data_IF_375927045415
#
_entry.id   IF_375927045415
#
_cell.length_a   1.000
_cell.length_b   1.000
_cell.length_c   1.000
_cell.angle_alpha   90.00
_cell.angle_beta   90.00
_cell.angle_gamma   90.00
#
_symmetry.space_group_name_H-M   'P 1'
#
loop_
_entity.id
_entity.type
_entity.pdbx_description
1 polymer ?
#
# COMPACT_ATOMS: atom_id res chain seq x y z
N UNK A 1 -19.33 -6.74 -4.05
CA UNK A 1 -19.57 -5.30 -3.92
C UNK A 1 -18.08 -4.68 -3.33
N UNK A 2 -17.93 -3.61 -4.31
CA UNK A 2 -16.85 -2.52 -4.85
C UNK A 2 -16.28 -1.95 -3.14
N UNK A 3 -15.15 -1.65 -3.21
CA UNK A 3 -14.81 -0.80 -1.80
C UNK A 3 -15.07 0.24 -1.61
N UNK A 4 -15.64 0.80 -0.59
CA UNK A 4 -16.28 2.61 -0.96
C UNK A 4 -15.14 3.41 -1.01
N UNK A 5 -15.47 5.09 -1.98
CA UNK A 5 -14.09 5.72 -2.97
C UNK A 5 -13.75 6.39 -1.73
N UNK A 6 -14.10 6.67 -0.46
CA UNK A 6 -13.28 6.58 0.92
C UNK A 6 -12.18 5.92 1.25
N UNK A 7 -12.45 4.37 0.95
CA UNK A 7 -11.61 3.70 1.30
C UNK A 7 -10.43 3.18 0.45
N UNK A 8 -10.48 3.60 -1.16
CA UNK A 8 -10.06 3.46 -2.07
C UNK A 8 -9.13 5.03 -2.17
N UNK A 9 -9.82 5.78 -1.97
CA UNK A 9 -8.98 7.38 -1.82
C UNK A 9 -7.73 6.83 -0.79
N UNK A 10 -8.02 6.53 -0.05
CA UNK A 10 -7.24 6.43 1.18
C UNK A 10 -6.47 5.20 0.99
N UNK A 11 -6.52 4.38 0.46
CA UNK A 11 -5.00 3.33 -0.43
C UNK A 11 -4.41 4.03 -1.39
N UNK A 12 -4.94 4.89 -2.09
CA UNK A 12 -4.35 5.77 -3.49
C UNK A 12 -3.40 6.61 -2.35
N UNK A 13 -3.70 7.26 -1.36
CA UNK A 13 -2.50 7.88 -0.82
C UNK A 13 -0.88 7.23 -0.33
N UNK A 14 -1.85 5.89 0.28
CA UNK A 14 -0.15 5.22 1.22
C UNK A 14 0.17 5.05 0.32
N UNK A 15 -0.02 4.52 -1.32
CA UNK A 15 0.60 4.12 -2.09
C UNK A 15 1.42 4.97 -2.97
N UNK A 16 0.80 6.54 -3.01
CA UNK A 16 1.67 7.20 -3.50
C UNK A 16 2.55 7.70 -2.22
N UNK A 17 2.73 8.15 -0.95
CA UNK A 17 3.34 7.52 0.15
C UNK A 17 4.78 6.65 -0.20
N UNK A 18 4.35 5.70 -0.13
CA UNK A 18 5.46 4.38 -0.23
C UNK A 18 6.63 4.68 -1.00
N UNK A 19 5.81 4.86 -2.76
CA UNK A 19 6.03 5.14 -3.50
C UNK A 19 7.17 6.83 -3.68
N UNK A 20 6.98 7.60 -2.98
CA UNK A 20 7.51 9.12 -3.23
C UNK A 20 8.83 9.16 -2.94
N UNK A 21 8.94 10.60 -2.43
CA UNK A 21 10.88 11.17 -1.80
C UNK A 21 10.78 11.61 -0.37
N UNK A 22 9.51 11.02 0.10
CA UNK A 22 8.87 11.65 1.27
C UNK A 22 10.15 11.35 2.56
N UNK A 23 10.82 11.93 2.88
CA UNK A 23 11.08 11.26 4.07
C UNK A 23 10.85 10.73 5.22
N UNK A 24 11.45 9.92 6.04
CA UNK A 24 10.51 8.61 6.48
C UNK A 24 8.68 8.25 5.85
N UNK A 25 8.65 8.38 4.77
CA UNK A 25 7.57 7.63 3.99
C UNK A 25 7.27 5.94 4.75
N UNK A 26 7.94 5.14 4.90
CA UNK A 26 8.12 3.96 5.01
C UNK A 26 7.25 4.04 6.52
N UNK A 27 7.95 4.58 7.48
CA UNK A 27 6.29 5.11 8.97
C UNK A 27 5.28 5.45 8.58
N UNK A 28 5.47 6.36 7.89
CA UNK A 28 4.15 7.15 7.39
C UNK A 28 2.77 6.62 6.67
N UNK A 29 3.22 5.52 6.14
CA UNK A 29 2.40 4.70 4.86
C UNK A 29 2.43 3.37 6.20
N UNK A 30 2.83 3.06 7.06
CA UNK A 30 2.73 1.96 8.05
C UNK A 30 1.62 2.40 8.97
N UNK A 31 1.40 3.83 9.66
CA UNK A 31 0.63 3.70 10.26
C UNK A 31 -0.33 4.09 9.74
N UNK A 32 -0.08 4.83 8.33
CA UNK A 32 -1.87 4.99 7.72
C UNK A 32 -2.21 3.83 7.08
N UNK A 33 -1.12 2.45 7.15
CA UNK A 33 -2.10 1.52 6.59
C UNK A 33 -3.07 0.41 7.79
N UNK A 34 -2.59 0.99 8.86
CA UNK A 34 -3.50 0.40 10.40
C UNK A 34 -4.76 1.38 10.45
N UNK A 35 -4.27 2.79 10.30
CA UNK A 35 -5.55 3.86 9.93
C UNK A 35 -6.47 3.24 9.11
N UNK A 36 -6.16 2.42 8.22
CA UNK A 36 -7.15 1.90 6.50
C UNK A 36 -7.68 1.01 7.00
N UNK A 37 -6.84 0.12 7.56
CA UNK A 37 -8.01 -1.28 8.39
C UNK A 37 -8.76 -0.79 8.96
N UNK A 38 -8.78 -0.10 10.65
CA UNK A 38 -9.51 0.46 11.62
C UNK A 38 -10.92 1.01 10.24
N UNK A 39 -10.20 1.82 9.45
CA UNK A 39 -11.77 2.65 8.98
C UNK A 39 -12.69 1.78 7.95
N UNK A 40 -11.69 0.77 6.86
CA UNK A 40 -12.08 -0.19 7.10
C UNK A 40 -13.26 -1.60 7.23
N UNK A 41 -12.92 -1.96 8.18
CA UNK A 41 -13.70 -2.64 9.28
C UNK A 41 -14.95 -1.56 9.99
N UNK A 42 -14.57 -0.57 10.05
CA UNK A 42 -15.42 0.71 10.58
C UNK A 42 -16.67 0.36 9.61
N UNK A 43 -16.14 1.07 8.08
CA UNK A 43 -17.02 0.89 7.04
C UNK A 43 -17.84 -0.53 6.92
N UNK A 44 -17.51 -1.41 6.82
CA UNK A 44 -17.67 -3.02 6.37
C UNK A 44 -18.86 -3.22 7.42
N UNK A 45 -18.38 -3.12 8.82
CA UNK A 45 -19.55 -3.13 10.03
C UNK A 45 -20.71 -2.61 9.55
N UNK A 46 -20.47 -1.19 9.27
CA UNK A 46 -21.73 -0.36 8.79
C UNK A 46 -23.04 -0.92 8.08
N UNK A 47 -21.99 -1.24 6.37
CA UNK A 47 -22.32 -1.51 5.53
C UNK A 47 -23.10 -3.43 6.02
N UNK A 48 -22.83 -4.00 6.72
CA UNK A 48 -23.27 -5.50 7.26
C UNK A 48 -24.89 -5.21 8.27
N UNK A 49 -24.13 -3.95 8.70
CA UNK A 49 -25.63 -3.38 9.74
C UNK A 49 -25.63 -1.51 10.47
N UNK A 50 -26.57 -1.15 9.66
CA UNK A 50 -26.52 -0.04 9.68
C UNK A 50 -26.64 1.01 10.82
N UNK A 51 -26.80 0.40 11.80
CA UNK A 51 -26.82 0.71 13.02
C UNK A 51 -25.73 0.43 14.11
N UNK A 52 -24.54 -0.32 13.28
CA UNK A 52 -23.23 -0.12 13.66
C UNK A 52 -22.41 0.92 14.16
N UNK A 53 -22.02 1.41 15.50
CA UNK A 53 -21.63 2.13 16.45
C UNK A 53 -20.26 2.61 15.53
N UNK A 54 -19.70 3.58 14.79
CA UNK A 54 -18.25 3.64 14.35
C UNK A 54 -17.48 4.39 14.91
N UNK A 55 -18.11 4.98 16.08
CA UNK A 55 -17.11 5.46 17.27
C UNK A 55 -16.38 4.56 18.37
N UNK A 56 -16.80 3.28 18.01
CA UNK A 56 -16.45 1.90 18.62
C UNK A 56 -14.16 1.85 18.44
N UNK A 57 -13.63 1.49 19.27
CA UNK A 57 -12.43 0.87 19.26
C UNK A 57 -11.97 -0.13 17.82
N UNK A 58 -11.23 -0.01 17.44
CA UNK A 58 -10.29 -1.15 16.38
C UNK A 58 -11.17 -2.61 16.73
N UNK A 59 -11.14 -3.22 17.69
CA UNK A 59 -11.12 -4.70 18.11
C UNK A 59 -12.88 -4.32 18.37
N UNK A 60 -13.59 -3.32 18.72
CA UNK A 60 -15.10 -3.96 17.87
C UNK A 60 -15.78 -3.73 16.74
N UNK A 61 -14.86 -3.15 16.03
CA UNK A 61 -15.07 -2.87 14.20
C UNK A 61 -14.91 -4.50 14.05
N UNK A 62 -13.56 -4.87 14.34
CA UNK A 62 -12.58 -6.14 13.87
C UNK A 62 -13.94 -7.20 13.76
N UNK A 63 -14.10 -7.48 15.55
CA UNK A 63 -15.19 -8.30 15.25
C UNK A 63 -16.69 -8.08 15.52
N UNK A 64 -17.21 -7.36 14.75
CA UNK A 64 -18.23 -6.97 14.15
C UNK A 64 -18.71 -8.23 13.46
N UNK A 65 -20.17 -8.31 13.30
CA UNK A 65 -20.46 -9.00 11.78
C UNK A 65 -20.45 -8.75 11.15
N UNK A 66 -20.18 -9.44 9.95
CA UNK A 66 -19.61 -9.47 8.51
C UNK A 66 -18.22 -8.78 7.95
N UNK A 67 -17.53 -8.50 9.18
CA UNK A 67 -16.09 -8.24 9.09
C UNK A 67 -14.87 -9.42 9.44
N UNK A 68 -15.53 -10.27 10.52
CA UNK A 68 -14.39 -11.23 10.94
C UNK A 68 -13.07 -11.77 9.95
N UNK A 69 -12.26 -11.27 10.53
CA UNK A 69 -11.17 -10.93 10.18
C UNK A 69 -10.05 -12.37 10.92
N UNK A 70 -9.54 -13.77 9.77
CA UNK A 70 -9.16 -14.70 10.23
C UNK A 70 -8.24 -14.53 11.41
N UNK A 71 -8.07 -15.32 13.07
CA UNK A 71 -7.45 -14.85 13.67
C UNK A 71 -6.04 -15.69 13.70
N UNK A 72 -5.52 -16.16 12.89
CA UNK A 72 -4.37 -16.99 12.79
C UNK A 72 -4.12 -16.65 11.14
N UNK A 73 -4.63 -15.95 10.99
CA UNK A 73 -4.28 -15.14 9.28
C UNK A 73 -3.89 -14.22 9.21
N UNK A 74 -4.76 -13.25 8.27
CA UNK A 74 -4.18 -12.02 8.52
C UNK A 74 -4.83 -10.96 9.63
N UNK A 75 -5.18 -11.45 10.57
CA UNK A 75 -5.91 -11.17 11.64
C UNK A 75 -4.86 -10.57 12.57
N UNK A 76 -3.53 -12.02 12.51
CA UNK A 76 -2.99 -12.23 13.69
C UNK A 76 -1.85 -10.85 13.26
N UNK A 77 -1.57 -10.40 11.54
CA UNK A 77 -0.78 -10.08 11.40
C UNK A 77 -0.76 -8.19 11.08
N UNK A 78 -2.21 -8.19 11.22
CA UNK A 78 -2.81 -6.99 11.23
C UNK A 78 -2.57 -6.29 12.85
N UNK A 79 -3.00 -7.26 13.57
CA UNK A 79 -2.54 -7.66 15.11
C UNK A 79 -1.21 -6.80 15.54
N UNK A 80 -0.37 -7.59 14.82
CA UNK A 80 0.74 -7.08 15.01
C UNK A 80 1.69 -5.70 14.38
N UNK A 81 0.51 -5.28 13.39
CA UNK A 81 0.60 -3.83 13.19
C UNK A 81 -0.01 -3.05 14.15
N UNK A 82 -0.94 -3.06 14.40
CA UNK A 82 -1.46 -2.09 15.24
C UNK A 82 -0.52 -2.21 16.78
N UNK A 83 -0.14 -3.15 17.49
CA UNK A 83 0.60 -3.34 18.38
C UNK A 83 2.52 -2.63 18.31
N UNK A 84 2.13 -2.86 17.05
CA UNK A 84 4.15 -1.87 16.82
C UNK A 84 3.65 -0.53 16.66
N UNK A 85 2.23 0.06 15.97
CA UNK A 85 1.63 1.03 15.69
C UNK A 85 1.51 2.07 17.27
N UNK A 86 1.22 0.92 18.01
CA UNK A 86 1.45 1.62 19.61
C UNK A 86 2.40 1.72 20.85
N UNK A 87 3.41 0.79 20.16
CA UNK A 87 4.57 0.83 20.50
C UNK A 87 5.29 2.31 20.38
N UNK A 88 5.18 2.68 19.21
CA UNK A 88 5.52 4.06 18.28
C UNK A 88 4.93 5.38 18.95
N UNK A 89 4.18 5.02 19.59
CA UNK A 89 3.29 6.29 19.64
C UNK A 89 3.56 6.72 21.29
N UNK A 90 3.45 5.22 22.09
CA UNK A 90 3.27 5.35 23.49
C UNK A 90 4.80 4.79 24.26
N UNK A 91 5.07 4.04 23.82
CA UNK A 91 6.70 3.48 24.53
C UNK A 91 7.79 3.98 24.14
N UNK A 92 8.01 3.63 22.45
CA UNK A 92 9.21 4.48 21.85
C UNK A 92 9.25 5.22 20.40
N UNK A 93 9.08 6.52 20.01
CA UNK A 93 9.36 7.39 19.31
C UNK A 93 10.02 6.78 17.97
N UNK A 94 10.80 6.53 18.98
CA UNK A 94 12.52 6.15 18.12
C UNK A 94 11.97 4.91 17.57
N UNK A 95 11.65 4.23 17.58
CA UNK A 95 11.08 2.66 17.20
C UNK A 95 10.76 2.90 15.48
N UNK A 96 11.56 2.30 14.49
CA UNK A 96 11.90 2.53 13.08
C UNK A 96 10.45 1.08 12.32
N UNK A 97 10.10 1.83 11.61
CA UNK A 97 9.91 0.90 10.30
C UNK A 97 10.27 0.58 9.71
N UNK A 98 10.91 -0.48 8.85
CA UNK A 98 11.90 -0.78 7.68
C UNK A 98 10.61 -0.90 6.53
N UNK A 99 11.37 -0.64 5.09
CA UNK A 99 10.36 -1.10 4.07
C UNK A 99 9.50 -2.32 3.91
N UNK A 100 10.37 -3.63 4.70
CA UNK A 100 9.69 -4.61 4.35
C UNK A 100 8.34 -4.95 4.96
N UNK A 101 8.51 -3.98 6.46
CA UNK A 101 7.67 -4.29 7.18
C UNK A 101 6.50 -2.94 6.92
N UNK A 102 6.92 -2.14 6.02
CA UNK A 102 5.70 -1.12 5.38
C UNK A 102 5.05 -2.01 4.65
N UNK A 103 6.08 -2.47 3.77
CA UNK A 103 5.05 -3.78 2.36
C UNK A 103 4.09 -4.34 3.03
N UNK A 104 4.50 -4.91 3.71
CA UNK A 104 3.95 -6.58 4.67
C UNK A 104 2.40 -5.71 5.33
N UNK A 105 2.36 -4.65 5.67
CA UNK A 105 1.69 -3.98 6.53
C UNK A 105 0.37 -3.38 5.29
N UNK A 106 1.07 -2.78 4.08
CA UNK A 106 0.36 -2.44 3.18
C UNK A 106 -0.59 -3.48 2.02
N UNK A 107 0.37 -4.55 2.02
CA UNK A 107 -0.54 -6.09 1.65
C UNK A 107 -1.64 -6.40 2.19
N UNK A 108 -1.31 -6.68 3.99
CA UNK A 108 -2.30 -6.43 4.74
C UNK A 108 -3.72 -5.86 4.42
N UNK A 109 -3.35 -4.40 4.56
CA UNK A 109 -4.71 -3.89 4.18
C UNK A 109 -5.45 -3.87 3.01
N UNK A 110 -4.27 -4.68 2.12
CA UNK A 110 -5.19 -4.81 0.58
C UNK A 110 -5.96 -6.01 0.89
N UNK A 111 -5.42 -6.90 1.39
CA UNK A 111 -6.23 -8.57 1.82
C UNK A 111 -7.12 -8.29 2.53
N UNK A 112 -7.22 -7.00 3.43
CA UNK A 112 -8.59 -6.43 4.11
C UNK A 112 -9.45 -6.30 3.53
N UNK A 113 -9.54 -5.10 2.36
CA UNK A 113 -9.91 -4.63 1.38
C UNK A 113 -10.62 -5.74 0.68
N UNK A 114 -9.97 -6.92 0.01
CA UNK A 114 -10.27 -7.69 -0.81
C UNK A 114 -11.48 -8.39 0.17
N UNK A 115 -10.96 -9.00 1.54
CA UNK A 115 -12.03 -9.25 2.13
C UNK A 115 -13.32 -9.13 2.51
N UNK A 116 -13.28 -7.92 2.55
CA UNK A 116 -14.54 -7.26 3.49
C UNK A 116 -15.08 -6.67 1.33
N UNK A 117 -14.76 -7.01 0.32
CA UNK A 117 -15.39 -6.56 -0.69
C UNK A 117 -14.44 -7.18 -1.84
N UNK A 118 -15.08 -8.30 -2.19
CA UNK A 118 -14.40 -9.56 -3.07
C UNK A 118 -14.19 -8.38 -4.39
N UNK A 119 -12.74 -8.62 -4.70
CA UNK A 119 -11.98 -8.40 -5.94
C UNK A 119 -11.80 -6.73 -6.23
N UNK A 120 -11.71 -5.87 -5.20
CA UNK A 120 -11.45 -4.06 -5.21
C UNK A 120 -10.29 -4.38 -5.51
N UNK A 121 -9.26 -4.91 -5.42
CA UNK A 121 -7.61 -4.42 -5.51
C UNK A 121 -7.59 -4.92 -7.15
N UNK A 122 -8.01 -5.92 -7.78
CA UNK A 122 -8.20 -6.87 -9.08
C UNK A 122 -9.42 -5.60 -10.20
N UNK A 123 -10.27 -5.07 -9.89
CA UNK A 123 -11.24 -4.83 -10.98
C UNK A 123 -11.52 -3.25 -10.38
N UNK A 124 -11.12 -2.73 -9.25
CA UNK A 124 -11.57 -1.34 -8.77
C UNK A 124 -10.57 -0.28 -8.68
N UNK A 125 -9.38 -0.78 -8.68
CA UNK A 125 -8.65 0.35 -8.78
C UNK A 125 -7.92 0.60 -9.99
N UNK A 126 -7.18 1.85 -10.36
CA UNK A 126 -6.22 2.38 -11.28
C UNK A 126 -5.54 1.31 -11.89
N UNK A 127 -4.97 0.92 -12.84
CA UNK A 127 -3.72 0.44 -13.23
C UNK A 127 -2.33 0.82 -12.75
N UNK A 128 -1.62 2.30 -12.22
CA UNK A 128 -1.07 2.31 -11.50
C UNK A 128 -0.73 2.00 -10.28
N UNK A 129 -2.14 1.66 -9.33
CA UNK A 129 -2.43 1.37 -8.18
C UNK A 129 -2.05 -0.24 -7.74
N UNK A 130 -2.47 -0.52 -9.30
CA UNK A 130 -2.24 -2.69 -9.43
C UNK A 130 -0.77 -2.57 -9.50
N UNK A 131 0.46 -1.84 -10.07
CA UNK A 131 1.71 -2.15 -11.09
C UNK A 131 2.21 -1.71 -9.21
N UNK A 132 1.20 -0.74 -8.56
CA UNK A 132 2.28 0.01 -6.85
C UNK A 132 1.88 -1.18 -6.09
N UNK A 133 0.92 -2.15 -6.39
CA UNK A 133 0.83 -3.56 -5.06
C UNK A 133 1.45 -4.18 -5.84
N UNK A 134 1.72 -4.74 -6.80
CA UNK A 134 3.04 -5.58 -7.66
C UNK A 134 4.18 -5.39 -6.81
N UNK A 135 4.76 -3.77 -6.93
CA UNK A 135 6.16 -3.35 -6.87
C UNK A 135 5.91 -3.38 -4.92
N UNK A 136 4.74 -3.23 -4.12
CA UNK A 136 4.69 -3.33 -2.85
C UNK A 136 5.50 -4.98 -2.27
N UNK A 137 4.97 -5.88 -2.79
CA UNK A 137 4.98 -7.18 -2.68
C UNK A 137 6.20 -7.61 -3.13
N UNK A 138 7.42 -6.82 -4.05
CA UNK A 138 8.33 -7.08 -4.12
C UNK A 138 9.32 -7.06 -3.14
N UNK A 139 8.76 -5.62 -2.23
CA UNK A 139 9.38 -5.22 -0.84
C UNK A 139 9.31 -6.07 0.34
N UNK A 140 8.16 -6.91 0.23
CA UNK A 140 7.60 -7.91 1.31
C UNK A 140 8.04 -8.73 1.44
N UNK A 141 7.93 -9.46 2.75
CA UNK A 141 8.59 -10.50 3.24
C UNK A 141 8.27 -11.65 2.53
N UNK A 142 6.59 -11.67 1.55
CA UNK A 142 7.08 -12.55 0.26
C UNK A 142 7.36 -12.27 -1.02
N UNK A 143 8.08 -11.20 -0.85
CA UNK A 143 8.93 -11.14 -2.25
C UNK A 143 10.34 -12.09 -2.46
N UNK A 144 10.82 -11.49 -3.86
CA UNK A 144 11.52 -12.28 -4.35
C UNK A 144 12.50 -11.40 -4.34
N UNK A 145 13.76 -11.40 -3.43
CA UNK A 145 15.08 -10.24 -3.66
C UNK A 145 15.79 -10.35 -4.66
N UNK A 146 15.78 -11.79 -5.63
CA UNK A 146 16.14 -11.43 -7.02
C UNK A 146 15.37 -10.47 -8.12
N UNK A 147 14.31 -10.59 -7.82
CA UNK A 147 13.52 -10.14 -8.98
C UNK A 147 13.57 -8.77 -8.58
N UNK A 148 13.28 -8.50 -7.07
CA UNK A 148 12.87 -6.94 -6.86
C UNK A 148 14.57 -5.83 -7.25
N UNK A 149 15.85 -6.45 -7.22
CA UNK A 149 17.48 -6.38 -7.73
C UNK A 149 17.07 -6.15 -9.29
N UNK A 150 16.00 -7.09 -9.76
CA UNK A 150 16.49 -7.35 -10.88
C UNK A 150 15.50 -5.75 -11.56
N UNK A 151 14.61 -5.69 -11.18
CA UNK A 151 13.38 -5.05 -11.44
C UNK A 151 13.99 -3.10 -11.09
N UNK A 152 14.77 -3.23 -9.82
CA UNK A 152 14.88 -1.54 -9.64
C UNK A 152 16.41 -1.49 -10.97
N UNK A 153 17.26 -2.55 -11.64
CA UNK A 153 18.16 -2.57 -12.69
C UNK A 153 17.42 -1.76 -13.76
N UNK A 154 16.41 -2.55 -14.09
CA UNK A 154 15.46 -2.38 -15.50
C UNK A 154 15.03 -1.26 -15.13
N UNK A 155 14.33 -0.32 -14.43
CA UNK A 155 14.17 0.80 -13.93
C UNK A 155 15.00 1.70 -14.41
N UNK A 156 16.42 1.36 -13.82
CA UNK A 156 17.55 2.28 -13.67
C UNK A 156 17.86 2.54 -15.02
N UNK A 157 17.82 1.24 -16.07
CA UNK A 157 18.19 1.57 -17.63
C UNK A 157 17.48 1.77 -18.37
N UNK A 158 16.44 2.04 -17.99
CA UNK A 158 15.14 2.30 -18.90
C UNK A 158 15.68 3.79 -19.42
N UNK A 159 15.23 4.18 -20.65
CA UNK A 159 14.73 5.29 -21.31
C UNK A 159 13.82 5.90 -21.21
N UNK A 160 14.17 6.63 -19.87
CA UNK A 160 12.60 7.50 -19.54
C UNK A 160 12.66 9.18 -20.49
N UNK A 161 11.30 9.32 -20.90
CA UNK A 161 11.36 10.41 -21.83
C UNK A 161 11.12 11.65 -21.36
N UNK A 162 11.53 11.91 -19.70
CA UNK A 162 11.38 13.11 -18.86
C UNK A 162 12.64 13.44 -19.38
N UNK A 163 13.96 12.83 -19.58
CA UNK A 163 14.88 14.37 -19.82
C UNK A 163 14.65 15.33 -20.26
N UNK A 164 14.34 15.12 -21.73
CA UNK A 164 13.79 16.50 -23.05
C UNK A 164 12.97 17.33 -22.50
N UNK A 165 12.69 17.37 -21.82
CA UNK A 165 11.24 19.10 -21.64
C UNK A 165 11.12 19.22 -20.31
N UNK A 166 11.89 19.20 -19.52
CA UNK A 166 12.46 20.05 -18.21
C UNK A 166 12.48 21.05 -18.20
N UNK A 167 11.72 22.22 -18.01
CA UNK A 167 11.60 23.60 -18.20
C UNK A 167 12.83 23.95 -16.85
N UNK A 168 13.73 24.98 -17.12
CA UNK A 168 14.58 25.34 -16.22
C UNK A 168 14.38 25.80 -14.60
N UNK A 169 13.01 25.30 -14.53
CA UNK A 169 12.33 24.97 -13.08
C UNK A 169 11.87 23.96 -12.60
N UNK A 170 11.73 23.50 -13.42
CA UNK A 170 11.17 21.86 -13.06
C UNK A 170 11.95 20.67 -12.89
N UNK A 171 11.82 20.02 -11.57
CA UNK A 171 12.74 19.15 -10.95
C UNK A 171 12.79 18.09 -11.91
N UNK A 172 14.17 17.95 -12.46
CA UNK A 172 14.60 16.46 -13.23
C UNK A 172 13.92 15.44 -12.48
N UNK A 173 13.03 14.75 -13.16
CA UNK A 173 12.46 13.47 -12.76
C UNK A 173 13.66 12.34 -13.08
N UNK A 174 14.21 11.63 -12.46
CA UNK A 174 14.86 10.41 -12.86
C UNK A 174 13.93 9.22 -12.59
N UNK A 175 13.13 8.64 -13.60
CA UNK A 175 12.58 8.10 -12.75
C UNK A 175 13.05 5.97 -12.28
N UNK A 176 14.42 6.21 -13.26
CA UNK A 176 15.30 4.64 -12.06
C UNK A 176 15.60 4.83 -10.89
N UNK A 177 15.40 5.96 -10.12
CA UNK A 177 15.26 6.03 -8.72
C UNK A 177 13.84 5.86 -8.19
N UNK A 178 13.89 4.89 -7.07
CA UNK A 178 12.56 4.37 -6.27
C UNK A 178 12.31 6.20 -5.91
N UNK A 179 12.62 6.85 -5.52
CA UNK A 179 12.18 8.11 -4.99
C UNK A 179 10.91 8.89 -5.89
N UNK A 180 11.44 8.62 -7.28
CA UNK A 180 10.90 9.31 -8.42
C UNK A 180 9.53 7.98 -8.82
N UNK A 181 9.14 7.28 -8.50
CA UNK A 181 8.17 6.07 -8.75
C UNK A 181 7.01 6.70 -8.96
N UNK A 182 6.34 7.61 -7.73
CA UNK A 182 5.45 7.48 -7.43
C UNK A 182 4.58 8.61 -8.89
N UNK A 183 5.10 9.51 -9.16
CA UNK A 183 5.07 10.59 -10.25
C UNK A 183 5.21 9.40 -11.70
N UNK A 184 6.58 8.49 -11.89
CA UNK A 184 7.15 7.78 -13.15
C UNK A 184 5.85 6.65 -13.30
N UNK A 185 5.15 5.98 -12.52
CA UNK A 185 4.11 5.13 -12.48
C UNK A 185 3.05 5.34 -13.05
N UNK A 186 2.32 6.63 -12.72
CA UNK A 186 1.31 7.03 -13.37
C UNK A 186 1.11 7.80 -15.12
N UNK A 187 2.38 8.30 -14.73
CA UNK A 187 3.19 9.36 -16.09
C UNK A 187 2.88 7.79 -17.27
N UNK A 188 3.92 6.87 -17.09
CA UNK A 188 4.56 5.27 -17.64
C UNK A 188 3.90 4.26 -17.51
N UNK A 189 2.40 4.08 -16.85
CA UNK A 189 1.83 2.72 -16.07
C UNK A 189 2.11 1.41 -16.93
N UNK A 190 2.10 1.52 -18.45
CA UNK A 190 2.55 0.48 -19.52
C UNK A 190 3.93 -0.03 -19.75
N UNK A 191 5.39 1.13 -19.41
CA UNK A 191 6.24 0.74 -18.76
C UNK A 191 6.68 -0.10 -18.09
N UNK A 192 6.24 0.68 -16.33
CA UNK A 192 6.13 -0.33 -15.07
C UNK A 192 5.97 -1.69 -15.76
N UNK A 193 4.52 -1.97 -16.11
CA UNK A 193 3.76 -2.74 -16.36
C UNK A 193 4.29 -3.67 -17.75
N UNK A 194 5.15 -3.69 -18.78
CA UNK A 194 6.28 -4.14 -19.31
C UNK A 194 7.60 -4.98 -18.86
N UNK A 195 8.15 -3.99 -17.89
CA UNK A 195 9.16 -4.39 -16.92
C UNK A 195 8.77 -5.47 -15.80
N UNK A 196 7.45 -5.23 -15.05
CA UNK A 196 7.01 -6.08 -14.12
C UNK A 196 6.63 -7.68 -14.95
N UNK A 197 6.13 -7.22 -15.72
CA UNK A 197 5.31 -8.90 -16.94
C UNK A 197 6.97 -9.59 -16.90
N UNK A 198 8.06 -9.05 -17.89
CA UNK A 198 9.12 -9.74 -18.76
C UNK A 198 9.47 -10.28 -17.36
N UNK A 199 10.17 -9.63 -16.31
CA UNK A 199 10.49 -10.61 -14.64
C UNK A 199 9.77 -11.64 -14.04
N UNK A 200 8.26 -11.54 -14.49
CA UNK A 200 7.15 -12.54 -13.62
C UNK A 200 6.71 -12.27 -12.77
N UNK A 201 6.80 -11.21 -12.05
CA UNK A 201 6.32 -10.16 -10.89
C UNK A 201 4.89 -9.75 -11.02
N UNK A 202 3.85 -10.96 -10.43
CA UNK A 202 2.62 -10.78 -10.14
C UNK A 202 2.01 -10.11 -9.10
#
# INVERSE_FOLDING_TARGET
MIAPREILDALESILQIFLSDIRHKERAAFILCDNLVEMACKTGAKQNNHSFNTTCGFHAAWNAPGVTLDPNGIGARVQQSRDTRNNMQHASAASTVDIRYCADALLDAVAVIDQLWPNTSTNAIHLWMKLSIRIVRLYSSVGNHSLQQRFEDNIRHEEWRTKQSAKKHEQVIEPGIRKFWAISIKENPQKFEQILDSLGIH
#
